data_IF_983256824519
#
_entry.id   IF_983256824519
#
_cell.length_a   1.000
_cell.length_b   1.000
_cell.length_c   1.000
_cell.angle_alpha   90.00
_cell.angle_beta   90.00
_cell.angle_gamma   90.00
#
_symmetry.space_group_name_H-M   'P 1'
#
loop_
_entity.id
_entity.type
_entity.pdbx_description
1 polymer ?
#
# COMPACT_ATOMS: atom_id res chain seq x y z
N UNK A 1 -3.35 11.92 5.05
CA UNK A 1 -2.34 11.09 4.40
C UNK A 1 -1.25 10.62 4.96
N UNK A 2 -1.21 9.58 5.85
CA UNK A 2 -0.33 8.62 6.46
C UNK A 2 1.53 8.86 5.36
N UNK A 3 2.44 8.80 5.65
CA UNK A 3 3.71 8.88 5.27
C UNK A 3 4.28 7.59 5.49
N UNK A 4 4.28 6.69 4.84
CA UNK A 4 5.03 4.95 5.17
C UNK A 4 6.31 5.13 4.14
N UNK A 5 7.22 4.84 4.90
CA UNK A 5 8.91 4.50 3.72
C UNK A 5 8.96 3.00 4.23
N UNK A 6 8.49 2.73 2.91
CA UNK A 6 9.08 0.67 2.48
C UNK A 6 10.15 0.77 2.09
N UNK A 7 11.48 -0.42 2.32
CA UNK A 7 12.28 -0.83 1.35
C UNK A 7 12.06 -1.67 0.05
N UNK A 8 11.94 -0.99 -0.80
CA UNK A 8 12.19 -2.20 -2.13
C UNK A 8 13.42 -2.34 -2.66
N UNK A 9 12.84 -3.45 -3.21
CA UNK A 9 14.65 -3.80 -4.42
C UNK A 9 14.82 -3.10 -5.35
N UNK A 10 15.73 -3.13 -5.97
CA UNK A 10 16.34 -1.56 -6.76
C UNK A 10 15.37 -2.01 -8.30
N UNK A 11 15.52 -3.51 -8.42
CA UNK A 11 14.66 -3.70 -9.93
C UNK A 11 13.63 -3.16 -9.79
N UNK A 12 12.43 -3.16 -8.89
CA UNK A 12 10.97 -2.78 -8.63
C UNK A 12 11.14 -1.58 -8.51
N UNK A 13 11.71 -0.75 -8.26
CA UNK A 13 12.11 0.88 -8.15
C UNK A 13 12.69 1.57 -9.75
N UNK A 14 12.95 0.66 -10.33
CA UNK A 14 13.17 1.11 -12.04
C UNK A 14 12.34 0.84 -12.51
N UNK A 15 11.41 -0.41 -12.73
CA UNK A 15 10.31 -0.29 -13.18
C UNK A 15 9.14 0.56 -13.08
N UNK A 16 9.01 0.69 -12.00
CA UNK A 16 8.17 1.97 -11.30
C UNK A 16 8.67 3.23 -11.86
N UNK A 17 9.84 3.33 -11.99
CA UNK A 17 10.38 4.58 -12.69
C UNK A 17 10.06 4.90 -14.18
N UNK A 18 10.11 3.49 -14.45
CA UNK A 18 9.99 3.32 -16.28
C UNK A 18 8.62 4.01 -16.81
N UNK A 19 7.62 3.07 -15.53
CA UNK A 19 6.56 3.59 -15.71
C UNK A 19 5.75 4.95 -15.40
N UNK A 20 6.29 6.05 -14.59
CA UNK A 20 6.24 7.04 -14.93
C UNK A 20 7.28 7.73 -16.15
N UNK A 21 8.01 7.48 -16.40
CA UNK A 21 8.18 7.97 -17.70
C UNK A 21 7.73 7.89 -19.29
N UNK A 22 7.32 6.20 -19.08
CA UNK A 22 5.85 6.04 -20.52
C UNK A 22 4.77 7.21 -20.03
N UNK A 23 4.68 7.54 -19.50
CA UNK A 23 3.79 8.57 -18.62
C UNK A 23 2.21 8.23 -17.90
N UNK A 24 1.95 6.89 -17.66
CA UNK A 24 1.01 6.08 -17.14
C UNK A 24 0.59 6.52 -16.00
N UNK A 25 1.64 6.98 -14.81
CA UNK A 25 1.69 7.49 -13.59
C UNK A 25 2.52 8.80 -13.40
N UNK A 26 1.76 9.69 -12.93
CA UNK A 26 2.15 10.96 -12.39
C UNK A 26 3.30 11.37 -11.67
N UNK A 27 3.47 10.34 -10.61
CA UNK A 27 4.77 9.91 -10.13
C UNK A 27 4.96 8.20 -9.30
N UNK A 28 5.75 7.69 -8.85
CA UNK A 28 6.27 6.24 -8.23
C UNK A 28 5.63 6.61 -6.91
N UNK A 29 5.11 7.24 -6.25
CA UNK A 29 3.95 7.36 -5.53
C UNK A 29 2.71 6.75 -5.95
N UNK A 30 2.11 7.67 -6.55
CA UNK A 30 0.63 7.22 -7.62
C UNK A 30 0.98 6.06 -7.87
N UNK A 31 1.91 5.55 -8.63
CA UNK A 31 1.56 3.78 -9.32
C UNK A 31 1.84 2.97 -8.22
N UNK A 32 2.92 3.40 -6.97
CA UNK A 32 2.69 2.32 -5.92
C UNK A 32 1.53 2.56 -5.16
N UNK A 33 0.78 3.71 -4.85
CA UNK A 33 -0.85 3.47 -4.71
C UNK A 33 -1.56 2.49 -5.46
N UNK A 34 -1.61 3.21 -6.75
CA UNK A 34 -2.47 2.17 -7.48
C UNK A 34 -2.60 0.60 -7.68
N UNK A 35 -0.99 0.14 -7.41
CA UNK A 35 -0.91 -1.11 -7.01
C UNK A 35 -1.63 -2.27 -5.81
N UNK A 36 -1.25 -1.19 -4.89
CA UNK A 36 -1.49 -1.25 -3.25
C UNK A 36 -3.31 -1.48 -3.30
N UNK A 37 -3.86 -0.44 -4.11
CA UNK A 37 -5.23 -0.04 -4.11
C UNK A 37 -5.88 -1.47 -5.14
N UNK A 38 -4.90 -1.88 -5.87
CA UNK A 38 -5.80 -3.18 -6.57
C UNK A 38 -5.08 -4.38 -5.91
N UNK A 39 -4.07 -4.74 -4.89
CA UNK A 39 -3.96 -5.70 -3.92
C UNK A 39 -4.98 -5.73 -3.36
N UNK A 40 -5.34 -4.98 -2.60
CA UNK A 40 -6.49 -4.49 -1.36
C UNK A 40 -7.93 -5.06 -2.17
N UNK A 41 -7.73 -4.69 -3.49
CA UNK A 41 -9.28 -5.08 -4.01
C UNK A 41 -9.32 -6.50 -4.29
N UNK A 42 -8.64 -7.00 -4.51
CA UNK A 42 -8.61 -8.29 -5.33
C UNK A 42 -8.47 -9.40 -3.86
N UNK A 43 -7.87 -8.50 -2.62
CA UNK A 43 -7.80 -9.19 -0.89
C UNK A 43 -9.32 -8.91 -0.08
N UNK A 44 -9.52 -8.02 -0.52
CA UNK A 44 -10.95 -7.59 0.08
C UNK A 44 -12.14 -8.32 0.67
N UNK A 45 -12.47 -9.50 -0.99
CA UNK A 45 -13.09 -10.65 -0.70
C UNK A 45 -12.41 -11.69 0.57
N UNK A 46 -11.38 -11.58 1.15
CA UNK A 46 -10.94 -12.42 2.09
C UNK A 46 -10.53 -11.60 3.52
N UNK A 47 -10.41 -10.31 3.25
CA UNK A 47 -10.13 -9.03 4.38
C UNK A 47 -10.98 -8.73 5.13
N UNK A 48 -12.90 -8.68 4.80
CA UNK A 48 -13.54 -8.08 5.51
C UNK A 48 -13.85 -9.00 5.94
N UNK A 49 -13.46 -10.00 6.50
CA UNK A 49 -13.43 -10.97 7.97
C UNK A 49 -12.99 -10.27 8.75
N UNK A 50 -11.41 -10.07 8.44
CA UNK A 50 -10.72 -9.79 9.64
C UNK A 50 -10.53 -8.42 10.03
N UNK A 51 -11.14 -7.46 9.70
CA UNK A 51 -10.66 -5.94 9.63
C UNK A 51 -11.70 -5.58 11.10
N UNK A 52 -12.83 -7.01 11.76
CA UNK A 52 -13.16 -6.45 13.30
C UNK A 52 -12.15 -7.02 14.33
N UNK A 53 -10.99 -7.10 14.06
CA UNK A 53 -10.09 -7.70 14.97
C UNK A 53 -9.47 -6.25 15.11
N UNK A 54 -8.99 -5.54 14.03
CA UNK A 54 -7.93 -4.46 14.24
C UNK A 54 -8.48 -3.65 15.35
N UNK A 55 -9.49 -2.98 15.45
CA UNK A 55 -9.61 -2.36 16.05
C UNK A 55 -9.95 -2.65 17.99
N UNK A 56 -9.15 -3.78 18.01
CA UNK A 56 -9.30 -4.14 19.57
C UNK A 56 -7.24 -3.86 20.20
N UNK A 57 -6.74 -3.35 19.26
CA UNK A 57 -5.70 -2.80 19.56
C UNK A 57 -5.16 -1.92 20.36
N UNK A 58 -6.10 -0.92 20.43
CA UNK A 58 -5.86 -0.01 21.21
C UNK A 58 -6.82 0.25 22.68
N UNK A 59 -7.05 -0.60 23.23
CA UNK A 59 -7.55 -0.69 24.97
C UNK A 59 -6.20 -1.44 25.42
N UNK A 60 -5.34 -0.60 25.87
CA UNK A 60 -3.84 -0.69 26.43
C UNK A 60 -2.90 -0.04 26.28
N UNK A 61 -2.96 1.11 26.54
CA UNK A 61 -2.52 2.48 27.27
C UNK A 61 -2.85 2.22 28.71
N UNK A 62 -2.18 1.27 29.99
CA UNK A 62 -2.26 1.30 31.19
C UNK A 62 -1.04 1.87 31.95
N UNK A 63 -1.34 3.08 32.39
CA UNK A 63 -0.88 3.79 33.38
C UNK A 63 -1.63 5.01 33.51
#
# INVERSE_FOLDING_TARGET
MDRITIRLPPQQVEMLERLVEIGEFPSVSEAVRYAVRDFLSQKSDRILRDSDSISTFDMGINC
#
